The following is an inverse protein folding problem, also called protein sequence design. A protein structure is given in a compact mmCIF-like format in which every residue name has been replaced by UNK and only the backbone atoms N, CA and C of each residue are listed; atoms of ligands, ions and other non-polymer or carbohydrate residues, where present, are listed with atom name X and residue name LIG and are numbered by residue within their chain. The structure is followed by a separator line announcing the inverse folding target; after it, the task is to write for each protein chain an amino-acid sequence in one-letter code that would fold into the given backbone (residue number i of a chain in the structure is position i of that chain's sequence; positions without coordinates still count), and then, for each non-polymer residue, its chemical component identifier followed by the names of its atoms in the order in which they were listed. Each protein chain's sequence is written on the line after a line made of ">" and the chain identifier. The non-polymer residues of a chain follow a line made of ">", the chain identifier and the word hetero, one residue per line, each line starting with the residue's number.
data_IF_387015332879
#
_entry.id   IF_387015332879
#
_cell.length_a   1.000
_cell.length_b   1.000
_cell.length_c   1.000
_cell.angle_alpha   90.00
_cell.angle_beta   90.00
_cell.angle_gamma   90.00
#
_symmetry.space_group_name_H-M   'P 1'
#
loop_
_entity.id
_entity.type
_entity.pdbx_description
1 polymer ?
#
# COMPACT_ATOMS: atom_id res chain seq x y z
N UNK A 1 -25.43 13.39 37.84
CA UNK A 1 -24.76 14.44 36.70
C UNK A 1 -23.92 13.35 36.23
N UNK A 2 -24.11 13.61 34.34
CA UNK A 2 -23.10 12.24 33.97
C UNK A 2 -22.28 13.60 33.03
N UNK A 3 -21.19 13.08 33.16
CA UNK A 3 -19.62 14.07 32.45
C UNK A 3 -19.83 14.26 30.81
N UNK A 4 -19.97 15.02 29.99
CA UNK A 4 -19.89 15.20 28.80
C UNK A 4 -18.85 14.14 28.06
N UNK A 5 -19.42 13.60 26.66
CA UNK A 5 -18.82 12.74 26.44
C UNK A 5 -16.95 13.65 25.52
N UNK A 6 -16.48 12.82 25.39
CA UNK A 6 -14.72 13.50 24.36
C UNK A 6 -15.61 13.80 23.28
N UNK A 7 -14.50 14.89 22.95
CA UNK A 7 -14.75 16.14 21.48
C UNK A 7 -14.09 14.78 20.35
N UNK A 8 -13.55 13.98 20.31
CA UNK A 8 -12.53 13.25 19.39
C UNK A 8 -14.16 12.37 18.63
N UNK A 9 -15.06 11.84 19.47
CA UNK A 9 -16.47 11.13 19.21
C UNK A 9 -17.33 12.15 18.25
N UNK A 10 -17.09 13.52 18.49
CA UNK A 10 -18.50 13.82 18.00
C UNK A 10 -18.02 14.79 16.59
N UNK A 11 -18.30 14.43 15.82
CA UNK A 11 -17.43 15.16 14.53
C UNK A 11 -18.65 15.94 14.49
N UNK A 12 -17.81 17.26 13.58
CA UNK A 12 -18.23 18.54 13.57
C UNK A 12 -19.22 19.05 12.46
N UNK A 13 -19.85 18.22 11.75
CA UNK A 13 -20.77 18.05 10.76
C UNK A 13 -22.03 17.31 10.81
N UNK A 14 -22.17 17.12 11.73
CA UNK A 14 -24.43 17.08 11.85
C UNK A 14 -24.48 17.60 12.97
N UNK A 15 -25.71 18.25 12.50
CA UNK A 15 -26.94 19.66 13.64
C UNK A 15 -27.14 19.03 14.66
N UNK A 16 -26.87 19.48 15.64
CA UNK A 16 -26.95 19.30 17.00
C UNK A 16 -28.48 18.22 17.75
N UNK A 17 -28.19 16.81 17.41
CA UNK A 17 -28.53 15.83 17.85
C UNK A 17 -28.19 16.15 19.41
N UNK A 18 -28.27 16.61 20.57
CA UNK A 18 -28.06 15.87 21.81
C UNK A 18 -28.71 14.58 21.91
N UNK A 19 -27.76 13.52 21.85
CA UNK A 19 -27.62 12.63 21.89
C UNK A 19 -28.25 12.17 23.61
N UNK A 20 -28.74 12.31 23.85
CA UNK A 20 -29.54 12.01 25.28
C UNK A 20 -29.74 10.85 25.57
N UNK A 21 -29.89 9.91 24.46
CA UNK A 21 -30.64 8.39 24.73
C UNK A 21 -29.96 7.80 23.50
N UNK A 22 -29.41 6.76 24.64
CA UNK A 22 -28.58 5.23 24.01
C UNK A 22 -29.32 3.92 24.17
N UNK A 23 -29.08 3.31 23.12
CA UNK A 23 -30.14 1.78 23.01
C UNK A 23 -31.79 2.26 22.70
N UNK A 24 -31.98 3.32 22.20
CA UNK A 24 -33.19 2.93 21.49
C UNK A 24 -33.55 3.21 19.64
N UNK A 25 -34.86 2.72 19.40
CA UNK A 25 -35.40 2.61 17.81
C UNK A 25 -36.29 3.73 17.77
N UNK A 26 -35.75 4.51 17.08
CA UNK A 26 -36.78 6.00 16.45
C UNK A 26 -36.81 5.87 14.89
N UNK A 27 -38.21 6.73 14.22
CA UNK A 27 -38.71 7.06 13.19
C UNK A 27 -38.84 8.46 13.19
N UNK A 28 -38.39 8.68 12.15
CA UNK A 28 -38.10 10.54 11.85
C UNK A 28 -38.98 10.60 10.72
N UNK A 29 -39.93 10.95 10.85
CA UNK A 29 -41.46 10.83 9.66
C UNK A 29 -40.78 12.63 8.93
N UNK A 30 -40.09 13.46 9.94
CA UNK A 30 -40.18 15.26 9.29
C UNK A 30 -39.16 15.78 10.39
N UNK A 31 -38.65 16.94 10.05
CA UNK A 31 -38.15 18.36 10.35
C UNK A 31 -38.17 18.36 12.17
N UNK A 32 -38.99 17.84 12.65
CA UNK A 32 -39.85 18.39 13.77
C UNK A 32 -40.75 17.06 13.88
N UNK A 33 -40.61 15.87 13.70
CA UNK A 33 -41.66 14.64 14.21
C UNK A 33 -40.62 13.49 14.54
N UNK A 34 -40.89 12.88 15.27
CA UNK A 34 -40.24 11.39 15.67
C UNK A 34 -40.48 11.05 17.00
N UNK A 35 -40.73 9.36 17.01
CA UNK A 35 -41.14 9.06 18.19
C UNK A 35 -39.36 7.75 18.31
N UNK A 36 -39.03 7.75 19.49
CA UNK A 36 -38.02 6.93 20.44
C UNK A 36 -38.92 6.11 21.04
N UNK A 37 -38.30 4.82 21.02
CA UNK A 37 -38.53 3.89 21.64
C UNK A 37 -37.60 3.49 23.14
N UNK A 38 -37.43 3.82 23.69
CA UNK A 38 -36.35 3.20 24.76
C UNK A 38 -36.33 2.00 25.50
N UNK A 39 -34.73 1.38 25.31
CA UNK A 39 -34.96 0.49 26.05
C UNK A 39 -35.54 -0.34 27.37
N UNK A 40 -36.39 0.66 27.76
CA UNK A 40 -37.23 0.39 29.54
C UNK A 40 -38.68 0.27 28.60
N UNK A 41 -38.95 0.17 27.58
CA UNK A 41 -40.15 0.27 26.89
C UNK A 41 -40.78 1.94 26.79
N UNK A 42 -40.23 2.90 27.30
CA UNK A 42 -40.74 3.93 27.72
C UNK A 42 -40.52 4.54 26.08
N UNK A 43 -41.89 5.64 25.58
CA UNK A 43 -41.95 6.10 24.55
C UNK A 43 -41.69 8.11 24.69
N UNK A 44 -40.94 7.95 24.08
CA UNK A 44 -40.31 9.97 23.40
C UNK A 44 -40.70 10.19 21.90
N UNK A 45 -41.81 11.13 22.49
CA UNK A 45 -42.45 11.42 21.22
C UNK A 45 -42.25 13.15 20.88
N UNK A 46 -41.71 13.78 19.23
CA UNK A 46 -41.69 14.72 19.33
C UNK A 46 -42.45 14.89 18.22
N UNK A 47 -44.08 15.68 17.86
CA UNK A 47 -44.94 16.15 17.10
C UNK A 47 -45.57 17.68 17.05
N UNK A 48 -45.36 18.94 16.44
CA UNK A 48 -45.78 19.93 16.65
C UNK A 48 -47.11 19.78 16.01
N UNK A 49 -47.38 19.01 15.21
CA UNK A 49 -49.07 19.04 14.77
C UNK A 49 -49.99 18.00 14.85
N UNK A 50 -49.93 17.31 13.11
CA UNK A 50 -50.87 15.87 13.27
C UNK A 50 -49.66 14.74 14.01
N UNK A 51 -50.10 14.21 14.87
CA UNK A 51 -49.24 13.20 15.44
C UNK A 51 -49.05 12.94 16.96
N UNK A 52 -49.52 13.50 17.28
CA UNK A 52 -48.90 13.67 18.53
C UNK A 52 -49.83 12.51 19.87
N UNK A 53 -50.92 12.36 19.53
CA UNK A 53 -51.40 11.13 19.74
C UNK A 53 -51.87 9.95 19.10
N UNK A 54 -50.70 9.67 17.97
CA UNK A 54 -50.94 8.53 17.08
C UNK A 54 -49.94 7.54 17.51
N UNK A 55 -50.58 6.24 17.88
CA UNK A 55 -50.07 5.17 18.63
C UNK A 55 -48.59 5.19 17.45
N UNK A 56 -47.37 4.12 18.77
CA UNK A 56 -46.59 3.81 17.48
C UNK A 56 -46.26 3.88 16.47
N UNK A 57 -46.91 2.43 15.95
CA UNK A 57 -47.58 1.82 14.58
C UNK A 57 -48.07 3.11 13.70
N UNK A 58 -48.74 4.26 14.04
CA UNK A 58 -49.56 4.94 13.57
C UNK A 58 -47.81 6.16 12.64
N UNK A 59 -46.83 5.99 13.76
CA UNK A 59 -45.69 7.05 12.90
C UNK A 59 -44.95 5.68 12.14
N UNK A 60 -44.63 4.70 12.09
CA UNK A 60 -44.20 3.77 11.12
C UNK A 60 -44.81 3.62 10.21
N UNK A 61 -45.98 3.36 9.75
CA UNK A 61 -47.14 3.84 8.60
C UNK A 61 -46.59 5.33 8.17
N UNK A 62 -47.09 6.78 8.70
CA UNK A 62 -46.21 7.58 8.41
C UNK A 62 -44.71 8.01 7.22
N UNK A 63 -43.84 7.23 8.79
CA UNK A 63 -42.24 6.96 7.67
C UNK A 63 -42.68 6.54 6.32
N UNK A 64 -43.11 5.28 6.43
CA UNK A 64 -42.80 4.37 5.14
C UNK A 64 -44.24 4.77 3.98
N UNK A 65 -45.12 6.15 4.29
CA UNK A 65 -45.83 6.51 3.06
C UNK A 65 -45.07 7.61 2.50
N UNK A 66 -44.79 8.43 2.89
CA UNK A 66 -44.15 9.66 2.70
C UNK A 66 -42.81 9.44 1.41
N UNK A 67 -42.67 8.31 1.05
CA UNK A 67 -41.63 7.70 0.18
C UNK A 67 -42.07 8.15 -1.26
N UNK A 68 -41.84 9.22 -1.59
CA UNK A 68 -41.92 9.81 -3.01
C UNK A 68 -43.75 9.87 -4.08
N UNK A 69 -43.82 10.97 -4.39
CA UNK A 69 -44.86 11.55 -4.91
C UNK A 69 -43.60 11.74 -6.35
N UNK A 70 -44.47 11.22 -7.32
CA UNK A 70 -44.00 11.53 -8.86
C UNK A 70 -44.16 12.91 -8.96
N UNK A 71 -42.86 13.67 -9.95
CA UNK A 71 -43.31 14.98 -10.39
C UNK A 71 -43.78 14.93 -11.79
N UNK A 72 -44.42 15.57 -12.60
CA UNK A 72 -45.08 15.25 -13.73
C UNK A 72 -43.73 16.47 -14.69
N UNK A 73 -43.78 16.32 -15.96
CA UNK A 73 -42.83 17.25 -16.18
C UNK A 73 -43.50 17.24 -18.12
N UNK A 74 -43.42 18.41 -18.36
CA UNK A 74 -43.89 18.28 -19.87
C UNK A 74 -42.34 18.04 -20.66
N UNK A 75 -42.81 17.67 -22.37
CA UNK A 75 -41.36 17.58 -23.22
C UNK A 75 -40.45 18.44 -23.56
N UNK A 76 -41.03 19.01 -22.52
CA UNK A 76 -39.29 20.60 -22.50
C UNK A 76 -38.56 20.33 -21.08
N UNK A 77 -39.22 19.28 -20.33
CA UNK A 77 -38.60 19.25 -18.97
C UNK A 77 -38.68 20.32 -18.00
N UNK A 78 -39.84 20.98 -18.62
CA UNK A 78 -40.46 22.05 -17.23
C UNK A 78 -41.92 21.38 -16.51
N UNK A 79 -41.55 21.46 -15.04
CA UNK A 79 -42.39 21.20 -13.87
C UNK A 79 -43.90 21.09 -14.03
N UNK A 80 -44.96 20.20 -14.62
CA UNK A 80 -46.00 20.94 -14.64
C UNK A 80 -47.34 20.39 -13.51
N UNK A 81 -47.17 19.08 -13.00
CA UNK A 81 -47.79 19.31 -11.82
C UNK A 81 -47.27 17.85 -10.46
N UNK A 82 -47.88 17.31 -9.80
CA UNK A 82 -47.46 16.01 -8.51
C UNK A 82 -49.06 15.43 -9.09
N UNK A 83 -48.55 13.76 -9.68
CA UNK A 83 -49.71 12.92 -9.16
C UNK A 83 -50.24 13.04 -7.96
N UNK A 84 -51.78 12.78 -7.56
CA UNK A 84 -52.24 12.85 -6.64
C UNK A 84 -52.11 11.20 -6.04
N UNK A 85 -52.14 10.97 -4.54
CA UNK A 85 -51.70 10.18 -3.91
C UNK A 85 -53.20 8.86 -4.39
N UNK A 86 -52.79 7.78 -4.94
CA UNK A 86 -53.56 6.50 -5.26
C UNK A 86 -53.56 5.61 -4.92
N UNK A 87 -53.97 5.47 -3.41
CA UNK A 87 -54.50 4.31 -2.66
C UNK A 87 -55.24 3.91 -3.26
N UNK A 88 -54.59 3.11 -4.52
CA UNK A 88 -55.26 1.60 -5.45
C UNK A 88 -53.73 0.95 -5.53
N UNK A 89 -53.65 -0.29 -4.16
CA UNK A 89 -53.86 -1.43 -4.64
C UNK A 89 -53.96 -1.84 -3.23
N UNK A 90 -54.50 -3.52 -3.16
CA UNK A 90 -54.38 -4.31 -1.99
C UNK A 90 -52.51 -4.51 -1.67
N UNK A 91 -52.39 -4.02 -0.07
CA UNK A 91 -51.00 -4.21 -0.03
C UNK A 91 -50.12 -5.18 -0.10
N UNK A 92 -49.36 -5.09 -1.37
CA UNK A 92 -48.25 -6.43 -1.85
C UNK A 92 -47.37 -6.71 -0.95
N UNK A 93 -47.64 -7.82 -0.38
CA UNK A 93 -47.08 -8.22 0.65
C UNK A 93 -45.67 -9.35 0.15
N UNK A 94 -45.40 -8.12 -1.04
CA UNK A 94 -43.74 -8.98 -1.37
C UNK A 94 -43.14 -8.00 -1.93
N UNK A 95 -41.84 -7.69 -1.60
CA UNK A 95 -40.44 -8.29 -1.97
C UNK A 95 -39.27 -7.86 -1.21
N UNK A 96 -39.93 -7.13 0.53
CA UNK A 96 -38.80 -6.50 0.99
C UNK A 96 -37.47 -7.58 1.39
N UNK A 97 -38.13 -8.80 1.35
CA UNK A 97 -36.81 -9.93 1.99
C UNK A 97 -35.96 -10.39 0.92
N UNK A 98 -36.33 -10.37 -0.69
CA UNK A 98 -35.65 -10.46 -1.26
C UNK A 98 -34.29 -9.34 -1.50
N UNK A 99 -34.15 -7.95 -1.09
CA UNK A 99 -33.45 -6.92 -1.71
C UNK A 99 -32.40 -7.44 -0.27
N UNK A 100 -33.11 -7.24 0.61
CA UNK A 100 -31.93 -7.83 1.61
C UNK A 100 -31.09 -9.00 1.91
N UNK A 101 -31.87 -9.97 1.21
CA UNK A 101 -30.98 -11.33 0.48
C UNK A 101 -30.27 -10.99 -0.34
N UNK A 102 -30.11 -9.98 -1.44
CA UNK A 102 -29.49 -9.68 -2.89
C UNK A 102 -27.96 -8.77 -2.63
N UNK A 103 -28.51 -7.92 -1.62
CA UNK A 103 -27.48 -7.26 -0.80
C UNK A 103 -26.17 -7.57 0.30
N UNK A 104 -27.00 -8.65 0.85
CA UNK A 104 -25.99 -9.61 1.82
C UNK A 104 -25.14 -10.38 1.04
N UNK A 105 -25.62 -11.16 -0.24
CA UNK A 105 -24.80 -12.05 -1.10
C UNK A 105 -24.37 -11.20 -2.04
N UNK A 106 -24.25 -10.22 -2.12
CA UNK A 106 -23.30 -9.58 -3.15
C UNK A 106 -21.86 -8.64 -2.41
N UNK A 107 -22.20 -8.46 -0.85
CA UNK A 107 -21.20 -8.22 -0.44
C UNK A 107 -20.74 -9.58 0.68
N UNK A 108 -21.01 -10.79 0.63
CA UNK A 108 -20.41 -12.00 1.03
C UNK A 108 -19.47 -12.23 -0.51
N UNK A 109 -20.08 -12.22 -1.65
CA UNK A 109 -19.33 -12.18 -2.57
C UNK A 109 -17.71 -11.52 -2.84
N UNK A 110 -18.01 -10.00 -2.82
CA UNK A 110 -16.93 -9.11 -2.70
C UNK A 110 -16.02 -9.65 -1.73
N UNK A 111 -16.00 -9.76 -0.41
CA UNK A 111 -15.82 -10.17 0.88
C UNK A 111 -14.78 -11.54 0.58
N UNK A 112 -15.30 -12.36 -0.30
CA UNK A 112 -14.34 -13.39 -0.13
C UNK A 112 -13.57 -13.21 -1.47
N UNK A 113 -13.88 -12.16 -2.55
CA UNK A 113 -12.83 -11.86 -3.85
C UNK A 113 -11.78 -10.99 -3.36
N UNK A 114 -11.50 -10.25 -2.24
CA UNK A 114 -11.01 -9.39 -1.47
C UNK A 114 -9.86 -10.56 -0.94
N UNK A 115 -10.42 -11.34 0.01
CA UNK A 115 -9.50 -12.11 0.82
C UNK A 115 -8.94 -13.52 0.04
N UNK A 116 -9.31 -13.75 -1.57
CA UNK A 116 -8.18 -14.78 -2.59
C UNK A 116 -7.29 -14.00 -2.71
N UNK A 117 -7.61 -12.87 -3.38
CA UNK A 117 -6.56 -11.27 -4.08
C UNK A 117 -5.49 -11.07 -2.85
N UNK A 118 -5.80 -11.19 -1.70
CA UNK A 118 -5.15 -10.76 -0.57
C UNK A 118 -3.91 -12.20 -0.19
N UNK A 119 -4.91 -13.27 -0.34
CA UNK A 119 -3.62 -14.37 -0.86
C UNK A 119 -3.25 -14.72 -1.48
N UNK A 120 -3.29 -14.02 -2.80
CA UNK A 120 -2.45 -14.22 -4.04
C UNK A 120 -1.40 -13.20 -3.39
N UNK A 121 -1.64 -12.17 -3.30
CA UNK A 121 -0.62 -11.39 -3.35
C UNK A 121 0.50 -11.80 -1.91
N UNK A 122 -0.14 -12.06 -1.00
CA UNK A 122 0.83 -12.99 -0.01
C UNK A 122 1.83 -13.21 -0.18
N UNK A 123 1.56 -14.95 -1.33
CA UNK A 123 1.66 -15.86 -1.83
C UNK A 123 3.24 -15.44 -2.56
N UNK A 124 2.71 -14.26 -3.26
CA UNK A 124 3.65 -13.73 -4.72
C UNK A 124 4.70 -12.76 -3.66
N UNK A 125 4.43 -12.14 -2.10
CA UNK A 125 5.28 -11.37 -1.38
C UNK A 125 6.44 -12.11 -0.95
N UNK A 126 5.67 -13.63 -0.83
CA UNK A 126 6.69 -14.29 -0.40
C UNK A 126 7.70 -14.94 -0.53
N UNK A 127 7.18 -15.34 -2.17
CA UNK A 127 7.91 -15.85 -3.45
C UNK A 127 9.16 -15.26 -3.75
N UNK A 128 8.65 -13.62 -4.16
CA UNK A 128 10.01 -12.58 -4.12
C UNK A 128 10.68 -11.99 -2.94
N UNK A 129 10.67 -12.67 -1.71
CA UNK A 129 11.35 -12.92 -0.77
C UNK A 129 12.27 -13.85 -0.62
N UNK A 130 11.88 -15.07 -0.90
CA UNK A 130 13.16 -15.87 -1.16
C UNK A 130 13.65 -15.80 -2.40
N UNK A 131 13.33 -15.22 -3.17
CA UNK A 131 13.96 -14.75 -4.56
C UNK A 131 14.95 -13.79 -4.02
N UNK A 132 14.90 -13.04 -3.20
CA UNK A 132 15.65 -11.51 -3.14
C UNK A 132 16.63 -12.27 -1.75
N UNK A 133 16.41 -13.31 -1.38
CA UNK A 133 17.80 -13.97 -0.47
C UNK A 133 18.16 -14.96 -1.40
N UNK A 134 17.76 -15.68 -2.18
CA UNK A 134 18.36 -16.20 -3.51
C UNK A 134 19.47 -15.36 -3.90
N UNK A 135 19.16 -14.44 -4.36
CA UNK A 135 19.69 -13.75 -5.51
C UNK A 135 20.98 -13.39 -3.86
N UNK A 136 21.19 -12.68 -3.06
CA UNK A 136 21.95 -12.15 -2.22
C UNK A 136 23.15 -13.14 -2.01
N UNK A 137 22.30 -14.55 -1.70
CA UNK A 137 23.73 -15.27 -2.07
C UNK A 137 24.49 -15.88 -2.83
N UNK A 138 24.13 -15.78 -3.95
CA UNK A 138 24.82 -15.90 -5.12
C UNK A 138 25.27 -14.81 -5.25
N UNK A 139 24.96 -13.25 -4.84
CA UNK A 139 26.23 -12.31 -4.87
C UNK A 139 27.23 -12.40 -4.20
N UNK A 140 26.76 -12.74 -2.68
CA UNK A 140 28.11 -13.55 -1.89
C UNK A 140 29.16 -14.43 -2.48
N UNK A 141 28.54 -15.29 -3.10
CA UNK A 141 29.44 -16.79 -3.89
C UNK A 141 30.08 -15.84 -4.87
N UNK A 142 29.92 -14.77 -6.32
CA UNK A 142 30.41 -14.02 -6.77
C UNK A 142 31.42 -13.31 -6.55
N UNK A 143 31.28 -12.57 -5.03
CA UNK A 143 32.29 -11.75 -4.93
C UNK A 143 33.61 -12.17 -3.88
N UNK A 144 33.06 -13.59 -3.05
CA UNK A 144 34.13 -14.52 -2.52
C UNK A 144 35.22 -15.13 -4.03
N UNK A 145 34.13 -15.71 -4.89
CA UNK A 145 35.08 -16.05 -6.39
C UNK A 145 35.88 -14.40 -6.50
N UNK A 146 35.83 -13.67 -7.15
CA UNK A 146 35.90 -12.48 -7.65
C UNK A 146 37.60 -11.94 -6.59
N UNK A 147 36.85 -12.33 -5.61
CA UNK A 147 38.47 -11.88 -4.34
C UNK A 147 39.36 -12.75 -4.39
N UNK A 148 39.02 -13.91 -4.37
CA UNK A 148 39.94 -14.97 -5.23
C UNK A 148 40.87 -15.05 -5.96
N UNK A 149 40.24 -14.98 -7.29
CA UNK A 149 40.24 -14.53 -8.71
C UNK A 149 41.55 -13.28 -8.57
N UNK A 150 41.17 -12.17 -7.64
CA UNK A 150 42.68 -11.05 -7.33
C UNK A 150 43.48 -11.50 -6.50
N UNK A 151 43.59 -12.46 -6.22
CA UNK A 151 44.73 -12.68 -5.71
C UNK A 151 45.60 -13.79 -6.15
N UNK A 152 44.89 -14.51 -6.45
CA UNK A 152 45.72 -15.20 -7.59
C UNK A 152 46.62 -14.24 -9.23
N UNK A 153 45.73 -13.43 -9.22
CA UNK A 153 46.27 -12.13 -10.20
C UNK A 153 47.49 -11.69 -9.50
N UNK A 154 47.24 -11.04 -8.42
CA UNK A 154 48.45 -10.71 -7.02
C UNK A 154 49.67 -11.59 -7.20
N UNK A 155 49.20 -12.83 -7.10
CA UNK A 155 50.74 -13.90 -6.63
C UNK A 155 51.34 -14.05 -8.70
N UNK A 156 50.44 -14.22 -9.19
CA UNK A 156 51.11 -14.30 -10.57
C UNK A 156 51.63 -13.09 -11.58
N UNK A 157 51.50 -11.85 -10.94
CA UNK A 157 52.30 -10.40 -10.86
C UNK A 157 53.25 -10.86 -9.95
N UNK A 158 53.96 -11.34 -8.75
CA UNK A 158 54.81 -11.46 -8.28
C UNK A 158 55.76 -12.27 -9.21
N UNK A 159 55.09 -13.25 -9.36
CA UNK A 159 55.88 -14.32 -9.67
C UNK A 159 56.49 -14.12 -11.39
N UNK A 160 56.15 -13.15 -12.18
CA UNK A 160 56.54 -12.35 -13.36
C UNK A 160 57.32 -11.40 -13.33
N UNK A 161 57.50 -10.82 -11.95
CA UNK A 161 58.40 -9.56 -11.56
C UNK A 161 59.21 -10.55 -11.08
N UNK A 162 59.51 -11.73 -10.34
CA UNK A 162 60.56 -12.21 -10.10
C UNK A 162 61.28 -12.79 -11.13
N UNK A 163 60.55 -13.78 -12.07
CA UNK A 163 61.27 -13.79 -13.31
C UNK A 163 61.73 -12.81 -13.84
N UNK A 164 61.63 -11.81 -14.49
CA UNK A 164 61.98 -10.59 -15.12
C UNK A 164 63.45 -10.17 -13.94
N UNK A 165 63.21 -9.73 -12.84
CA UNK A 165 64.74 -9.64 -12.28
C UNK A 165 65.40 -10.90 -12.46
N UNK A 166 65.46 -12.46 -12.48
CA UNK A 166 66.39 -12.89 -12.47
C UNK A 166 66.87 -13.43 -14.06
N UNK A 167 65.57 -12.56 -15.18
CA UNK A 167 66.27 -12.71 -16.39
C UNK A 167 67.15 -11.54 -16.73
N UNK A 168 66.57 -10.40 -16.14
CA UNK A 168 68.03 -9.24 -15.99
C UNK A 168 69.36 -9.64 -15.64
N UNK A 169 69.10 -10.07 -14.43
CA UNK A 169 70.30 -10.76 -13.51
C UNK A 169 71.37 -11.92 -14.54
N UNK A 170 70.57 -13.04 -14.92
CA UNK A 170 71.02 -13.48 -16.10
C UNK A 170 72.00 -12.65 -17.66
N UNK A 171 71.08 -11.89 -17.98
CA UNK A 171 71.60 -11.28 -19.06
C UNK A 171 72.69 -10.36 -18.33
N UNK A 172 72.81 -9.62 -17.65
CA UNK A 172 74.40 -8.61 -16.89
C UNK A 172 75.20 -9.64 -16.88
N UNK A 173 75.15 -10.93 -16.20
CA UNK A 173 75.97 -12.12 -15.88
C UNK A 173 76.55 -12.62 -17.74
N UNK A 174 75.75 -12.49 -18.24
CA UNK A 174 76.16 -12.89 -19.49
C UNK A 174 76.97 -11.87 -20.39
N UNK A 175 76.78 -10.76 -20.18
CA UNK A 175 77.21 -9.83 -20.75
C UNK A 175 78.77 -9.26 -20.45
N UNK A 176 78.93 -9.57 -18.82
CA UNK A 176 80.15 -9.61 -17.93
C UNK A 176 81.02 -10.88 -18.46
N UNK A 177 80.42 -11.81 -18.52
CA UNK A 177 81.04 -13.13 -19.07
C UNK A 177 81.79 -13.12 -20.82
N UNK A 178 80.93 -12.50 -21.31
CA UNK A 178 81.21 -11.80 -22.63
C UNK A 178 82.80 -10.84 -23.33
N UNK A 179 82.14 -9.77 -21.88
CA UNK A 179 82.95 -8.80 -21.46
C UNK A 179 84.36 -9.33 -21.37
N UNK A 180 84.82 -10.31 -20.52
CA UNK A 180 86.03 -11.14 -19.83
C UNK A 180 86.77 -11.95 -20.95
N UNK A 181 85.51 -12.68 -21.51
CA UNK A 181 86.08 -13.21 -22.92
C UNK A 181 87.11 -12.24 -23.85
N UNK A 182 85.94 -11.65 -24.52
CA UNK A 182 86.61 -10.18 -25.42
C UNK A 182 87.44 -9.52 -25.02
N UNK A 183 87.25 -9.08 -23.66
CA UNK A 183 88.04 -7.70 -23.22
C UNK A 183 89.07 -8.12 -22.08
N UNK A 184 90.18 -9.46 -22.31
CA UNK A 184 91.57 -9.23 -21.48
C UNK A 184 92.32 -8.40 -21.85
N UNK A 185 92.36 -8.11 -22.81
CA UNK A 185 93.56 -7.01 -23.16
C UNK A 185 93.08 -5.44 -23.75
N UNK A 186 93.14 -4.86 -22.46
CA UNK A 186 93.40 -3.38 -22.56
C UNK A 186 93.63 -2.56 -21.18
N UNK A 187 94.93 -2.42 -20.88
CA UNK A 187 95.34 -1.42 -19.67
C UNK A 187 95.15 -0.42 -19.62
N UNK A 188 94.87 -0.15 -18.65
CA UNK A 188 94.83 1.35 -18.09
C UNK A 188 95.58 2.33 -18.86
N UNK A 189 94.88 3.58 -19.67
CA UNK A 189 95.68 4.36 -20.44
C UNK A 189 96.41 5.06 -19.61
N UNK A 190 98.07 5.07 -19.59
CA UNK A 190 99.12 5.73 -19.24
C UNK A 190 98.92 7.01 -20.17
N UNK A 191 98.95 8.07 -18.88
CA UNK A 191 98.75 9.29 -19.24
C UNK A 191 100.54 9.68 -19.81
N UNK A 192 100.32 10.02 -20.84
CA UNK A 192 101.56 10.53 -21.49
C UNK A 192 102.06 11.69 -22.43
N UNK A 193 101.58 13.22 -21.71
CA UNK A 193 101.76 14.35 -22.30
C UNK A 193 102.74 14.50 -23.05
N UNK A 194 102.38 15.15 -24.00
CA UNK A 194 103.69 16.02 -24.85
C UNK A 194 102.77 17.46 -25.45
N UNK A 195 103.17 18.48 -25.16
CA UNK A 195 103.37 19.29 -25.53
C UNK A 195 104.40 20.03 -27.01
N UNK A 196 103.65 20.63 -27.93
CA UNK A 196 105.01 21.36 -29.12
C UNK A 196 103.77 22.10 -29.78
N UNK A 197 103.70 23.55 -29.21
CA UNK A 197 104.39 24.53 -30.13
C UNK A 197 104.31 24.56 -31.05
#
# INVERSE_FOLDING_TARGET
>A
MSEPLPDDIVGEDLGQFKVEYSGFDGYFVGNKMYVLQLSNGKMVRKANTVGENLPHEGYIDLYNVFDKRDKVFNEEGVWMDTKPLVVNEPLEVMSFMDNEVEQTSNGSEITSAIRAEFSTIQAEKDELREEVRSLNTTVSTIQAENDELREEVRSLNTTVSTLNTNLTDLNTNLTDLINKLLGGGGGPPSGGSSSAS
#
